data_IF_574519147049
#
_entry.id   IF_574519147049
#
_cell.length_a   1.000
_cell.length_b   1.000
_cell.length_c   1.000
_cell.angle_alpha   90.00
_cell.angle_beta   90.00
_cell.angle_gamma   90.00
#
_symmetry.space_group_name_H-M   'P 1'
#
loop_
_entity.id
_entity.type
_entity.pdbx_description
1 polymer ?
#
# COMPACT_ATOMS: atom_id res chain seq x y z
N UNK A 1 11.48 18.46 5.64
CA UNK A 1 11.53 18.02 4.42
C UNK A 1 11.29 16.48 4.29
N UNK A 2 10.38 15.63 3.53
CA UNK A 2 10.08 14.45 3.71
C UNK A 2 10.44 13.54 2.48
N UNK A 3 10.96 12.52 2.86
CA UNK A 3 11.90 12.05 2.19
C UNK A 3 11.03 10.71 1.45
N UNK A 4 10.11 10.55 1.45
CA UNK A 4 8.83 9.35 0.95
C UNK A 4 7.23 9.95 0.74
N UNK A 5 6.42 10.21 0.11
CA UNK A 5 5.01 10.39 0.18
C UNK A 5 4.27 8.61 -0.26
N UNK A 6 3.79 8.68 0.34
CA UNK A 6 2.72 7.47 -0.02
C UNK A 6 1.21 7.92 -0.28
N UNK A 7 0.84 7.50 -1.16
CA UNK A 7 -0.52 8.30 -1.48
C UNK A 7 -1.42 6.67 -1.64
N UNK A 8 -2.47 7.32 -0.71
CA UNK A 8 -3.16 6.43 -0.24
C UNK A 8 -3.25 5.43 1.21
N UNK A 9 -3.76 5.47 2.26
CA UNK A 9 -4.26 4.77 3.45
C UNK A 9 -4.61 4.14 3.46
N UNK A 10 -4.45 3.20 2.89
CA UNK A 10 -5.21 1.34 2.80
C UNK A 10 -4.15 0.60 3.40
N UNK A 11 -4.58 -0.68 3.69
CA UNK A 11 -3.46 -1.48 4.13
C UNK A 11 -2.23 -1.25 3.98
N UNK A 12 -1.80 -1.78 2.10
CA UNK A 12 -0.71 -1.51 1.47
C UNK A 12 0.05 -0.59 1.70
N UNK A 13 -0.22 0.39 2.07
CA UNK A 13 -0.28 2.29 2.05
C UNK A 13 0.36 1.93 3.40
N UNK A 14 -0.55 1.63 4.60
CA UNK A 14 0.04 2.23 6.08
C UNK A 14 1.12 1.07 5.98
N UNK A 15 1.41 -0.14 5.40
CA UNK A 15 2.01 -0.98 5.69
C UNK A 15 3.89 -0.45 5.02
N UNK A 16 3.67 -0.23 3.80
CA UNK A 16 4.52 0.19 3.23
C UNK A 16 4.94 1.23 4.11
N UNK A 17 4.40 2.32 4.84
CA UNK A 17 4.57 3.50 5.28
C UNK A 17 5.24 3.02 6.62
N UNK A 18 4.72 2.53 7.29
CA UNK A 18 4.86 1.95 8.75
C UNK A 18 6.13 1.40 8.70
N UNK A 19 6.90 0.38 7.23
CA UNK A 19 8.45 -0.27 7.17
C UNK A 19 9.21 1.19 6.46
N UNK A 20 8.83 1.81 6.30
CA UNK A 20 9.72 2.98 5.88
C UNK A 20 9.79 3.85 6.76
N UNK A 21 8.57 4.12 7.86
CA UNK A 21 9.14 5.01 8.67
C UNK A 21 9.92 4.25 9.85
N UNK A 22 10.30 2.70 10.11
CA UNK A 22 11.03 2.44 10.78
C UNK A 22 12.38 2.13 10.77
N UNK A 23 12.66 1.98 9.07
CA UNK A 23 13.90 2.70 8.71
C UNK A 23 14.11 4.28 8.68
N UNK A 24 13.58 4.59 9.15
CA UNK A 24 14.02 5.94 9.54
C UNK A 24 13.76 7.14 8.52
N UNK A 25 13.35 6.96 7.69
CA UNK A 25 12.11 7.82 6.74
C UNK A 25 11.72 8.95 7.00
N UNK A 26 11.40 10.17 6.90
CA UNK A 26 10.31 10.93 6.74
C UNK A 26 9.87 10.94 5.77
N UNK A 27 8.34 10.75 6.16
CA UNK A 27 7.17 10.61 5.24
C UNK A 27 6.10 10.74 5.69
N UNK A 28 5.29 11.44 4.68
CA UNK A 28 4.20 12.03 4.28
C UNK A 28 2.80 10.80 4.07
N UNK A 29 2.19 10.28 4.56
CA UNK A 29 0.66 9.70 4.08
C UNK A 29 -0.11 10.53 3.36
N UNK A 30 -0.65 10.53 2.43
CA UNK A 30 -2.04 11.22 2.08
C UNK A 30 -2.81 9.83 2.00
N UNK A 31 -4.27 10.93 2.80
CA UNK A 31 -5.33 9.97 2.74
C UNK A 31 -6.37 10.92 2.64
N UNK A 32 -7.41 9.97 2.12
CA UNK A 32 -8.45 10.02 1.65
C UNK A 32 -9.73 10.28 3.49
N UNK A 33 -10.97 10.31 3.13
CA UNK A 33 -12.15 10.91 4.21
C UNK A 33 -11.59 10.06 5.51
N UNK A 34 -11.26 8.90 5.00
CA UNK A 34 -10.82 7.54 6.43
C UNK A 34 -9.59 7.39 6.18
N UNK A 35 -9.81 6.00 7.21
CA UNK A 35 -8.11 5.09 7.19
C UNK A 35 -8.18 4.04 6.54
N UNK A 36 -7.78 3.08 6.45
CA UNK A 36 -8.08 1.96 6.02
C UNK A 36 -8.44 1.35 4.47
N UNK A 37 -8.38 2.29 3.63
CA UNK A 37 -8.89 1.68 2.26
C UNK A 37 -10.46 1.66 2.50
N UNK A 38 -10.26 0.60 1.73
CA UNK A 38 -10.96 -0.90 1.27
C UNK A 38 -11.74 -0.85 2.79
N UNK A 39 -10.81 -1.57 4.09
CA UNK A 39 -11.21 -1.66 4.69
C UNK A 39 -12.10 -0.60 6.05
N UNK A 40 -12.07 0.12 5.56
CA UNK A 40 -12.61 1.32 6.00
C UNK A 40 -14.16 1.16 6.52
N UNK A 41 -14.46 1.04 7.50
CA UNK A 41 -15.62 1.25 8.38
C UNK A 41 -16.32 2.55 8.26
N UNK A 42 -17.24 2.88 7.52
CA UNK A 42 -18.35 3.52 7.25
C UNK A 42 -19.06 4.28 8.26
N UNK A 43 -19.47 5.25 8.99
CA UNK A 43 -20.85 5.83 9.70
C UNK A 43 -21.94 6.06 8.93
N UNK A 44 -23.24 5.43 8.83
CA UNK A 44 -24.09 5.64 8.18
C UNK A 44 -25.05 5.53 9.33
N UNK A 45 -25.87 7.33 9.57
CA UNK A 45 -26.50 7.35 10.58
C UNK A 45 -26.36 6.99 11.60
N UNK A 46 -27.21 5.89 12.23
CA UNK A 46 -27.02 4.83 13.74
C UNK A 46 -26.30 3.93 13.17
N UNK A 47 -26.18 3.24 11.90
CA UNK A 47 -25.30 1.70 11.61
C UNK A 47 -23.81 2.61 11.10
N UNK A 48 -22.80 1.10 11.11
CA UNK A 48 -21.63 1.26 10.45
C UNK A 48 -21.39 0.08 9.60
N UNK A 49 -21.22 0.68 8.61
CA UNK A 49 -20.94 -0.08 7.46
C UNK A 49 -19.40 -0.35 6.68
N UNK A 50 -19.02 -1.47 6.23
CA UNK A 50 -17.90 -1.45 5.38
C UNK A 50 -18.34 -1.18 4.16
N UNK A 51 -17.33 -0.62 3.57
CA UNK A 51 -17.73 0.13 1.87
C UNK A 51 -17.25 -0.97 0.92
N UNK A 52 -17.06 -2.26 1.25
CA UNK A 52 -16.60 -3.37 0.08
C UNK A 52 -16.87 -3.41 -0.93
N UNK A 53 -16.11 -2.64 -1.22
CA UNK A 53 -16.19 -2.73 -2.92
C UNK A 53 -15.51 -4.30 -3.48
N UNK A 54 -16.75 -4.77 -3.80
CA UNK A 54 -15.72 -6.18 -4.06
C UNK A 54 -14.88 -6.14 -5.44
N UNK A 55 -13.90 -6.34 -5.41
CA UNK A 55 -12.71 -6.12 -6.36
C UNK A 55 -12.81 -6.07 -8.27
N UNK A 56 -12.24 -5.44 -8.41
CA UNK A 56 -11.60 -5.50 -10.16
C UNK A 56 -11.27 -7.13 -10.63
N UNK A 57 -12.12 -7.91 -10.92
CA UNK A 57 -11.54 -9.16 -11.52
C UNK A 57 -10.68 -8.81 -12.64
N UNK A 58 -9.00 -9.43 -12.42
CA UNK A 58 -8.36 -9.36 -13.47
C UNK A 58 -8.73 -10.42 -14.56
N UNK A 59 -9.48 -9.67 -15.74
CA UNK A 59 -9.65 -10.30 -17.14
C UNK A 59 -9.32 -9.81 -18.71
N UNK A 60 -8.14 -10.33 -19.14
CA UNK A 60 -7.96 -10.16 -20.07
C UNK A 60 -6.56 -9.27 -20.26
N UNK A 61 -5.86 -9.07 -21.27
CA UNK A 61 -4.88 -8.20 -21.99
C UNK A 61 -4.29 -6.61 -21.84
N UNK A 62 -6.03 -6.40 -21.85
CA UNK A 62 -6.39 -4.78 -21.84
C UNK A 62 -5.85 -4.59 -20.20
N UNK A 63 -5.70 -5.06 -18.85
CA UNK A 63 -4.93 -4.61 -17.94
C UNK A 63 -3.83 -4.18 -17.95
N UNK A 64 -2.58 -5.52 -18.85
CA UNK A 64 -1.52 -5.20 -18.69
C UNK A 64 -1.08 -3.89 -19.68
N UNK A 65 -2.02 -3.68 -20.21
CA UNK A 65 -1.70 -2.67 -20.89
C UNK A 65 -2.01 -1.29 -20.26
N UNK A 66 -2.97 -1.36 -19.60
CA UNK A 66 -3.27 0.00 -18.59
C UNK A 66 -2.53 0.06 -17.07
N UNK A 67 -1.46 -1.01 -16.73
CA UNK A 67 -0.93 -0.84 -15.65
C UNK A 67 0.50 -0.38 -16.39
N UNK A 68 0.87 -0.54 -17.73
CA UNK A 68 1.58 0.07 -18.74
C UNK A 68 1.73 1.74 -18.76
N UNK A 69 0.50 1.97 -19.11
CA UNK A 69 0.10 2.92 -19.14
C UNK A 69 -0.01 3.97 -18.16
N UNK A 70 0.06 3.32 -16.37
CA UNK A 70 0.27 3.96 -15.52
C UNK A 70 1.70 4.15 -14.80
N UNK A 71 2.62 2.96 -16.17
CA UNK A 71 4.22 3.03 -15.00
C UNK A 71 4.75 4.47 -15.86
N UNK A 72 5.49 5.17 -15.46
CA UNK A 72 6.23 6.50 -15.62
C UNK A 72 7.69 6.01 -15.40
N UNK A 73 8.35 5.86 -15.98
CA UNK A 73 9.83 6.40 -15.85
C UNK A 73 10.19 7.80 -14.79
N UNK A 74 10.18 7.86 -13.65
CA UNK A 74 10.33 8.66 -12.99
C UNK A 74 12.13 8.78 -11.93
N UNK A 75 12.62 9.41 -11.89
CA UNK A 75 13.63 10.12 -11.65
C UNK A 75 13.55 9.39 -9.85
N UNK A 76 12.92 9.17 -9.18
CA UNK A 76 12.79 8.67 -7.91
C UNK A 76 11.73 7.56 -8.27
N UNK A 77 11.83 6.52 -7.05
CA UNK A 77 10.94 5.31 -7.04
C UNK A 77 9.63 5.68 -7.06
N UNK A 78 8.99 5.18 -8.01
CA UNK A 78 7.79 5.00 -8.05
C UNK A 78 6.94 3.91 -7.68
N UNK A 79 6.86 3.53 -6.97
CA UNK A 79 6.18 1.83 -6.72
C UNK A 79 4.75 2.13 -6.22
N UNK A 80 3.91 0.89 -6.73
CA UNK A 80 2.25 0.70 -6.54
C UNK A 80 2.27 -0.90 -5.29
N UNK A 81 1.39 -0.23 -4.46
CA UNK A 81 1.08 -1.65 -3.73
C UNK A 81 -0.64 -1.60 -2.95
N UNK A 82 -0.93 -2.85 -3.41
CA UNK A 82 -2.79 -3.36 -2.80
C UNK A 82 -2.80 -4.41 -2.74
N UNK A 83 -4.09 -5.41 -2.79
CA UNK A 83 -4.43 -6.52 -3.09
C UNK A 83 -4.53 -6.96 -4.72
N UNK A 84 -4.45 -5.78 -5.58
CA UNK A 84 -4.55 -6.35 -6.84
C UNK A 84 -3.06 -6.82 -7.18
N UNK A 85 -1.94 -6.63 -6.54
CA UNK A 85 -0.30 -7.03 -6.64
C UNK A 85 -0.70 -8.68 -6.40
N UNK A 86 -1.77 -9.67 -5.37
CA UNK A 86 -1.17 -10.90 -5.34
C UNK A 86 -2.60 -11.81 -4.60
N UNK A 87 -3.57 -10.89 -5.01
CA UNK A 87 -5.24 -11.54 -4.80
C UNK A 87 -5.98 -11.14 -3.94
N UNK A 88 -7.14 -11.58 -3.91
CA UNK A 88 -8.27 -11.08 -3.41
C UNK A 88 -7.95 -10.93 -1.55
N UNK A 89 -7.53 -10.96 -0.95
CA UNK A 89 -6.93 -11.25 0.38
C UNK A 89 -5.50 -9.87 0.97
N UNK A 90 -6.44 -9.88 2.50
CA UNK A 90 -5.84 -8.80 3.03
C UNK A 90 -4.52 -9.01 3.52
N UNK A 91 -3.71 -9.93 3.21
CA UNK A 91 -2.57 -10.33 3.52
C UNK A 91 -1.60 -10.12 2.10
N UNK A 92 -2.49 -10.42 0.75
CA UNK A 92 -1.82 -9.57 -0.25
C UNK A 92 -1.30 -8.42 -0.57
N UNK A 93 -2.79 -7.81 0.55
CA UNK A 93 -2.42 -6.42 0.09
C UNK A 93 -1.35 -6.01 1.23
N UNK A 94 -0.95 -6.83 2.34
CA UNK A 94 0.31 -6.45 3.71
C UNK A 94 1.35 -6.48 2.92
N UNK A 95 1.56 -7.74 1.46
CA UNK A 95 2.63 -8.65 1.47
C UNK A 95 3.37 -7.40 0.02
N UNK A 96 2.28 -6.91 -0.74
CA UNK A 96 2.32 -5.71 -1.75
C UNK A 96 3.19 -4.40 -0.97
N UNK A 97 2.79 -4.10 -0.22
CA UNK A 97 3.00 -2.99 0.89
C UNK A 97 4.61 -3.26 1.61
N UNK A 98 5.17 -4.13 1.76
CA UNK A 98 6.07 -4.89 2.36
C UNK A 98 7.15 -4.64 1.15
N UNK A 99 6.89 -5.37 -0.22
CA UNK A 99 7.47 -5.48 -1.23
C UNK A 99 7.87 -4.05 -1.82
N UNK A 100 6.85 -3.60 -1.63
CA UNK A 100 6.85 -1.68 -1.71
C UNK A 100 8.11 -0.94 -1.39
N UNK A 101 8.02 -1.27 0.06
CA UNK A 101 8.76 -0.56 1.04
C UNK A 101 10.68 -1.15 1.13
N UNK A 102 10.51 -2.34 0.81
CA UNK A 102 11.94 -3.03 0.10
C UNK A 102 12.35 -2.16 -0.94
N UNK A 103 11.37 -2.13 -2.10
CA UNK A 103 11.92 -1.72 -4.00
C UNK A 103 12.24 -0.11 -3.37
N UNK A 104 11.45 0.78 -2.41
CA UNK A 104 11.85 1.95 -2.07
C UNK A 104 13.24 1.66 -1.13
N UNK A 105 13.64 0.96 -0.22
CA UNK A 105 14.29 1.30 0.21
C UNK A 105 15.89 0.69 -0.28
N UNK A 106 15.71 -0.16 -1.30
CA UNK A 106 16.48 -0.21 -2.17
C UNK A 106 17.24 1.20 -3.47
N UNK A 107 15.90 1.74 -3.22
CA UNK A 107 16.84 2.74 -4.90
C UNK A 107 16.81 4.10 -3.79
N UNK A 108 17.05 4.28 -2.39
CA UNK A 108 17.29 5.28 -1.60
C UNK A 108 18.35 4.78 -0.53
N UNK A 109 18.78 4.45 0.45
CA UNK A 109 19.94 4.51 1.40
C UNK A 109 20.01 3.16 1.96
N UNK A 110 19.01 2.14 1.69
CA UNK A 110 19.24 0.80 1.92
C UNK A 110 19.84 0.81 3.02
N UNK A 111 18.58 1.34 3.83
CA UNK A 111 18.61 1.10 5.59
C UNK A 111 18.14 -0.23 6.10
N UNK A 112 18.37 -0.27 7.23
CA UNK A 112 17.87 -1.74 7.69
C UNK A 112 16.33 -1.74 7.72
N UNK A 113 16.10 -2.66 7.08
CA UNK A 113 14.21 -2.97 7.53
C UNK A 113 14.31 -3.13 8.99
N UNK A 114 12.88 -2.81 9.73
CA UNK A 114 12.35 -3.65 10.80
C UNK A 114 11.68 -5.18 10.41
N UNK A 115 12.46 -6.17 11.51
CA UNK A 115 12.27 -7.71 11.57
C UNK A 115 10.77 -7.27 12.02
N UNK A 116 10.01 -6.92 12.62
CA UNK A 116 9.10 -6.52 12.87
C UNK A 116 7.80 -6.68 11.93
N UNK A 117 7.23 -8.02 11.98
CA UNK A 117 6.74 -8.96 10.78
C UNK A 117 5.16 -8.25 11.34
N UNK A 118 4.40 -7.47 10.50
CA UNK A 118 2.92 -7.36 10.91
C UNK A 118 2.26 -9.19 11.20
N UNK A 119 2.90 -9.54 9.99
CA UNK A 119 2.02 -10.81 10.78
C UNK A 119 2.77 -11.44 11.79
N UNK A 120 3.57 -10.79 12.90
CA UNK A 120 3.90 -11.71 14.07
C UNK A 120 2.12 -11.49 14.84
N UNK A 121 1.65 -10.78 14.47
CA UNK A 121 0.59 -10.29 15.19
C UNK A 121 -1.16 -10.62 14.56
N UNK A 122 -0.71 -12.10 13.73
CA UNK A 122 -1.94 -12.89 13.39
C UNK A 122 -1.41 -14.38 13.61
N UNK A 123 -2.51 -14.62 14.34
CA UNK A 123 -2.02 -16.57 14.35
C UNK A 123 -1.76 -17.88 13.60
#
# INVERSE_FOLDING_TARGET
MFDVIVIGAGIAGLVCAQQLQSCGYKLVVEKSRGLGGRVATRRLYDSRADRGACYLSLKGELLGQFVQFLSTTTPLPLVCCGDWCGGNLIESAMYSGIAAAEQINLQLDGRSLSENNLFDFFP
#
